data_IF_131545823987
#
_entry.id   IF_131545823987
#
_cell.length_a   1.000
_cell.length_b   1.000
_cell.length_c   1.000
_cell.angle_alpha   90.00
_cell.angle_beta   90.00
_cell.angle_gamma   90.00
#
_symmetry.space_group_name_H-M   'P 1'
#
loop_
_entity.id
_entity.type
_entity.pdbx_description
1 polymer ?
#
# COMPACT_ATOMS: atom_id res chain seq x y z
N UNK A 1 6.17 13.77 -3.91
CA UNK A 1 5.43 12.41 -4.30
C UNK A 1 6.53 10.77 -3.48
N UNK A 2 5.99 10.48 -2.46
CA UNK A 2 7.06 9.18 -2.00
C UNK A 2 7.28 7.95 -2.79
N UNK A 3 7.36 8.21 -4.28
CA UNK A 3 7.64 7.31 -5.16
C UNK A 3 9.05 6.89 -5.50
N UNK A 4 9.57 5.45 -4.62
CA UNK A 4 10.85 4.86 -5.15
C UNK A 4 11.13 3.56 -5.76
N UNK A 5 11.92 3.61 -6.35
CA UNK A 5 12.83 2.45 -6.91
C UNK A 5 13.32 1.91 -6.09
N UNK A 6 13.42 0.27 -5.80
CA UNK A 6 14.32 -0.27 -5.35
C UNK A 6 15.23 -1.06 -5.73
N UNK A 7 16.07 -0.59 -7.13
CA UNK A 7 16.79 -1.04 -7.75
C UNK A 7 17.93 -0.55 -6.87
N UNK A 8 19.12 -1.58 -6.64
CA UNK A 8 20.30 -1.26 -6.22
C UNK A 8 20.73 -1.86 -4.78
N UNK A 9 19.28 -2.58 -4.33
CA UNK A 9 19.83 -2.81 -2.57
C UNK A 9 20.67 -4.10 -2.76
N UNK A 10 21.24 -4.34 -2.00
CA UNK A 10 21.94 -5.89 -1.67
C UNK A 10 20.93 -6.49 -1.45
N UNK A 11 21.21 -7.75 -2.04
CA UNK A 11 20.95 -8.96 -1.35
C UNK A 11 21.55 -10.26 -0.93
N UNK A 12 20.93 -10.95 -0.73
CA UNK A 12 22.18 -12.53 -0.32
C UNK A 12 22.79 -12.62 -1.15
N UNK A 13 24.04 -13.04 -0.97
CA UNK A 13 25.72 -13.75 -1.92
C UNK A 13 25.69 -12.53 -2.69
N UNK A 14 25.98 -11.20 -2.36
CA UNK A 14 26.47 -10.44 -3.29
C UNK A 14 26.01 -10.07 -4.39
N UNK A 15 24.32 -10.88 -4.43
CA UNK A 15 23.52 -10.15 -5.52
C UNK A 15 22.86 -8.54 -5.25
N UNK A 16 21.84 -7.79 -5.97
CA UNK A 16 21.67 -6.95 -5.93
C UNK A 16 19.91 -6.98 -6.92
N UNK A 17 19.08 -6.31 -6.66
CA UNK A 17 17.87 -5.90 -7.18
C UNK A 17 17.93 -5.32 -8.38
N UNK A 18 17.51 -5.23 -9.35
CA UNK A 18 17.93 -5.12 -10.32
C UNK A 18 16.94 -3.87 -10.97
N UNK A 19 17.31 -3.07 -11.44
CA UNK A 19 17.39 -2.02 -11.37
C UNK A 19 16.02 -1.62 -13.02
N UNK A 20 14.80 -1.18 -12.21
CA UNK A 20 13.91 -0.80 -13.68
C UNK A 20 12.50 -1.59 -13.13
N UNK A 21 12.99 -2.62 -12.26
CA UNK A 21 11.74 -3.50 -12.08
C UNK A 21 10.91 -3.70 -10.83
N UNK A 22 11.02 -2.62 -10.04
CA UNK A 22 10.22 -2.71 -8.53
C UNK A 22 10.23 -1.11 -8.23
N UNK A 23 9.09 -0.70 -7.95
CA UNK A 23 8.78 0.63 -7.76
C UNK A 23 7.70 0.68 -5.93
N UNK A 24 8.10 1.33 -5.55
CA UNK A 24 7.30 1.79 -3.74
C UNK A 24 6.24 3.34 -4.22
N UNK A 25 5.50 3.21 -3.79
CA UNK A 25 5.20 4.30 -3.72
C UNK A 25 3.55 4.48 -2.96
N UNK A 26 3.46 6.01 -3.25
CA UNK A 26 1.67 6.32 -2.27
C UNK A 26 0.81 5.60 -3.45
N UNK A 27 -0.96 5.49 -2.89
CA UNK A 27 -1.31 4.99 -4.01
C UNK A 27 -1.76 5.69 -5.52
N UNK A 28 -2.31 5.27 -6.67
CA UNK A 28 -1.94 5.77 -7.90
C UNK A 28 -2.74 6.44 -8.34
N UNK A 29 -4.01 6.35 -7.40
CA UNK A 29 -5.06 7.37 -7.32
C UNK A 29 -4.83 8.70 -6.79
N UNK A 30 -3.72 9.47 -6.11
CA UNK A 30 -3.42 10.07 -5.79
C UNK A 30 -2.21 11.16 -6.43
N UNK A 31 -2.41 10.35 -7.82
CA UNK A 31 -1.65 10.63 -9.08
C UNK A 31 -2.72 11.67 -9.78
N UNK A 32 -2.90 12.79 -9.44
CA UNK A 32 -4.10 13.83 -9.70
C UNK A 32 -3.53 14.71 -11.38
N UNK A 33 -2.36 14.69 -11.17
CA UNK A 33 -1.85 15.77 -12.40
C UNK A 33 -1.45 14.96 -13.55
N UNK A 34 -2.00 15.18 -14.58
CA UNK A 34 -1.34 15.16 -15.80
C UNK A 34 0.53 14.40 -16.36
N UNK A 35 1.23 15.54 -16.14
CA UNK A 35 2.62 14.85 -15.61
C UNK A 35 3.28 14.32 -14.51
N UNK A 36 2.32 13.62 -13.54
CA UNK A 36 2.87 12.56 -12.90
C UNK A 36 2.21 11.19 -13.43
N UNK A 37 0.99 11.18 -14.56
CA UNK A 37 0.29 10.05 -14.92
C UNK A 37 1.60 10.08 -15.80
N UNK A 38 1.83 11.26 -16.70
CA UNK A 38 2.73 10.74 -17.69
C UNK A 38 4.15 10.21 -17.54
N UNK A 39 4.40 10.34 -16.15
CA UNK A 39 5.98 9.75 -15.37
C UNK A 39 5.59 8.62 -15.10
N UNK A 40 4.68 8.31 -14.31
CA UNK A 40 3.65 6.80 -14.25
C UNK A 40 3.85 5.47 -15.38
N UNK A 41 2.97 6.35 -16.60
CA UNK A 41 2.66 5.66 -17.89
C UNK A 41 4.60 5.27 -18.35
N UNK A 42 5.86 6.30 -17.68
CA UNK A 42 6.71 6.10 -19.17
C UNK A 42 7.41 5.20 -18.13
N UNK A 43 7.31 4.54 -17.23
CA UNK A 43 7.38 3.62 -16.89
C UNK A 43 7.26 1.88 -16.91
N UNK A 44 6.69 2.01 -17.75
CA UNK A 44 6.24 0.93 -18.47
C UNK A 44 5.54 0.02 -17.64
N UNK A 45 4.90 -0.03 -16.56
CA UNK A 45 4.08 -0.76 -15.56
C UNK A 45 3.68 -2.10 -16.05
N UNK A 46 4.06 -3.45 -15.92
CA UNK A 46 2.85 -4.26 -16.09
C UNK A 46 1.98 -4.85 -14.99
N UNK A 47 2.54 -4.69 -13.86
CA UNK A 47 1.58 -4.87 -12.61
C UNK A 47 1.71 -3.37 -11.68
N UNK A 48 0.67 -3.68 -11.04
CA UNK A 48 0.33 -2.58 -9.44
C UNK A 48 -0.70 -3.36 -8.78
N UNK A 49 0.17 -3.52 -7.26
CA UNK A 49 -0.29 -4.00 -6.30
C UNK A 49 -0.33 -2.92 -5.49
N UNK A 50 -2.12 -3.27 -5.56
CA UNK A 50 -2.70 -2.30 -4.64
C UNK A 50 -2.70 -2.77 -3.02
N UNK A 51 -2.38 -2.69 -1.98
CA UNK A 51 -2.31 -3.73 -0.66
C UNK A 51 -3.65 -2.11 0.45
N UNK A 52 -4.15 -1.76 -0.43
CA UNK A 52 -5.16 -1.08 0.84
C UNK A 52 -6.76 -1.91 0.34
N UNK A 53 -7.06 -1.28 1.51
CA UNK A 53 -8.90 -2.14 1.83
C UNK A 53 -9.53 -2.47 0.20
N UNK A 54 -10.47 -3.10 0.02
CA UNK A 54 -11.60 -3.00 -0.82
C UNK A 54 -12.23 -1.52 -0.45
N UNK A 55 -12.91 -1.39 0.32
CA UNK A 55 -13.39 -0.14 0.68
C UNK A 55 -12.68 1.45 0.39
N UNK A 56 -11.32 1.31 0.29
CA UNK A 56 -10.40 2.29 0.32
C UNK A 56 -10.57 2.43 -1.45
N UNK A 57 -9.86 1.43 -2.19
CA UNK A 57 -10.19 1.49 -3.46
C UNK A 57 -11.44 1.82 -4.19
N UNK A 58 -12.80 1.37 -3.80
CA UNK A 58 -13.62 1.60 -4.44
C UNK A 58 -14.01 3.12 -3.86
N UNK A 59 -13.45 4.00 -3.03
CA UNK A 59 -13.73 5.29 -2.72
C UNK A 59 -13.15 6.16 -3.90
N UNK A 60 -11.43 5.62 -3.51
CA UNK A 60 -10.74 6.47 -4.62
C UNK A 60 -9.78 5.39 -5.51
N UNK A 61 -10.10 5.20 -6.49
CA UNK A 61 -10.09 4.17 -7.20
C UNK A 61 -8.34 4.66 -7.96
N UNK A 62 -7.65 3.61 -8.25
CA UNK A 62 -6.48 3.79 -8.84
C UNK A 62 -6.21 4.26 -10.20
N UNK A 63 -5.16 4.78 -10.35
CA UNK A 63 -4.90 5.10 -11.85
C UNK A 63 -4.34 4.05 -12.21
N UNK A 64 -4.38 3.67 -13.61
CA UNK A 64 -3.65 2.12 -14.04
C UNK A 64 -2.97 2.66 -15.39
N UNK A 65 -1.91 2.27 -15.84
CA UNK A 65 -1.57 2.61 -17.27
C UNK A 65 -1.99 1.57 -17.81
N UNK A 66 -1.96 2.11 -19.42
CA UNK A 66 -2.03 1.16 -20.39
C UNK A 66 -1.36 0.09 -20.40
N UNK A 67 -1.70 -1.10 -20.50
CA UNK A 67 -0.85 -2.22 -20.41
C UNK A 67 -0.59 -2.90 -19.20
N UNK A 68 -0.73 -2.22 -17.97
CA UNK A 68 -0.33 -2.26 -16.22
C UNK A 68 -2.32 -3.49 -16.24
N UNK A 69 -2.15 -4.57 -15.08
CA UNK A 69 -2.63 -4.67 -14.22
C UNK A 69 -2.82 -4.53 -12.82
N UNK A 70 -3.64 -4.08 -12.64
CA UNK A 70 -4.31 -3.56 -10.84
C UNK A 70 -4.38 -4.88 -10.65
N UNK A 71 -3.96 -5.51 -9.36
CA UNK A 71 -4.03 -6.69 -8.27
C UNK A 71 -4.80 -5.49 -7.03
N UNK A 72 -5.32 -6.36 -6.40
CA UNK A 72 -5.99 -5.68 -5.00
C UNK A 72 -5.44 -6.31 -4.18
N UNK A 73 -5.08 -6.59 -3.24
CA UNK A 73 -4.99 -7.31 -1.88
C UNK A 73 -4.90 -6.69 -0.60
N UNK A 74 -5.83 -6.50 0.25
CA UNK A 74 -5.38 -6.13 1.68
C UNK A 74 -4.53 -6.54 2.70
N UNK A 75 -3.41 -5.44 2.89
CA UNK A 75 -2.56 -5.85 3.75
C UNK A 75 -2.86 -6.37 5.29
N UNK A 76 -3.71 -6.29 5.22
CA UNK A 76 -3.91 -5.99 6.74
C UNK A 76 -5.40 -6.55 7.24
N UNK A 77 -5.90 -7.77 7.73
CA UNK A 77 -6.94 -8.44 8.03
C UNK A 77 -6.79 -8.79 9.46
N UNK A 78 -8.33 -8.73 9.79
CA UNK A 78 -8.26 -9.17 11.53
C UNK A 78 -8.43 -10.43 11.21
N UNK A 79 -8.56 -11.23 12.68
CA UNK A 79 -8.10 -12.37 12.73
C UNK A 79 -9.48 -13.64 12.05
N UNK A 80 -10.27 -13.16 11.94
CA UNK A 80 -11.39 -13.78 11.34
C UNK A 80 -12.09 -13.76 9.76
N UNK A 81 -10.49 -12.54 9.15
CA UNK A 81 -10.57 -12.90 7.75
C UNK A 81 -11.09 -11.33 7.20
N UNK A 82 -12.01 -10.56 7.80
CA UNK A 82 -11.91 -9.53 7.60
C UNK A 82 -10.94 -8.16 7.00
N UNK A 83 -11.03 -7.78 6.21
CA UNK A 83 -9.86 -6.69 6.07
C UNK A 83 -10.47 -5.60 7.05
N UNK A 84 -9.21 -5.00 7.68
CA UNK A 84 -8.47 -3.39 8.30
C UNK A 84 -8.69 -2.23 6.98
N UNK A 85 -9.23 -1.74 7.39
CA UNK A 85 -9.33 -0.30 6.64
C UNK A 85 -8.77 0.61 7.38
N UNK A 86 -7.71 1.31 6.67
CA UNK A 86 -7.14 2.98 7.61
C UNK A 86 -7.98 3.82 6.61
N UNK A 87 -8.74 3.56 6.37
CA UNK A 87 -9.69 5.39 6.73
C UNK A 87 -9.76 6.12 7.82
N UNK A 88 -9.85 7.31 7.64
CA UNK A 88 -9.97 7.69 9.38
C UNK A 88 -10.65 7.18 9.86
N UNK A 89 -11.78 7.45 9.32
CA UNK A 89 -12.96 6.85 10.53
C UNK A 89 -13.20 5.54 11.27
N UNK A 90 -12.38 4.75 10.22
CA UNK A 90 -12.05 3.53 10.78
C UNK A 90 -11.03 3.22 11.95
N UNK A 91 -9.96 4.03 10.94
CA UNK A 91 -9.09 4.00 12.34
C UNK A 91 -9.29 4.73 13.95
N UNK A 92 -10.16 5.56 13.40
CA UNK A 92 -10.94 6.24 15.00
C UNK A 92 -11.92 5.37 15.40
N UNK A 93 -12.59 4.47 15.34
CA UNK A 93 -13.43 3.18 15.82
C UNK A 93 -12.34 2.35 15.90
N UNK A 94 -11.57 1.84 15.62
CA UNK A 94 -10.25 0.97 16.23
C UNK A 94 -9.57 1.34 17.08
N UNK A 95 -8.77 2.41 17.02
CA UNK A 95 -8.17 3.30 18.45
C UNK A 95 -9.32 2.88 19.35
N UNK A 96 -10.63 3.61 19.36
CA UNK A 96 -11.51 4.00 20.75
C UNK A 96 -11.50 2.40 21.07
N UNK A 97 -11.82 1.44 20.69
CA UNK A 97 -11.52 -0.12 21.07
C UNK A 97 -10.71 -0.04 21.72
N UNK A 98 -9.61 -0.16 21.82
CA UNK A 98 -8.65 -0.47 22.31
C UNK A 98 -7.69 1.03 23.37
N UNK A 99 -8.24 1.85 23.30
CA UNK A 99 -8.16 2.89 24.57
C UNK A 99 -9.53 2.29 25.48
N UNK A 100 -10.04 1.65 25.14
CA UNK A 100 -10.86 1.61 26.24
C UNK A 100 -10.37 -0.31 27.17
N UNK A 101 -9.63 -0.74 26.11
CA UNK A 101 -8.61 -1.91 27.20
C UNK A 101 -7.37 -1.93 27.24
N UNK A 102 -6.74 -1.09 26.50
CA UNK A 102 -5.35 -1.24 26.84
C UNK A 102 -4.93 0.04 26.28
N UNK A 103 -3.40 0.08 26.42
CA UNK A 103 -2.69 1.46 26.10
C UNK A 103 -2.32 1.37 24.58
N UNK A 104 -2.03 2.91 24.16
CA UNK A 104 -2.10 3.31 22.74
C UNK A 104 -0.91 2.16 21.90
N UNK A 105 0.15 2.11 22.52
CA UNK A 105 1.37 1.04 22.26
C UNK A 105 1.06 -0.33 21.92
N UNK A 106 0.10 -1.08 22.59
CA UNK A 106 -0.75 -2.31 22.41
C UNK A 106 -1.27 -2.44 20.75
N UNK A 107 -2.04 -0.85 20.45
CA UNK A 107 -2.71 -0.88 19.11
C UNK A 107 -1.59 -1.34 18.24
N UNK A 108 -0.85 -0.28 18.05
CA UNK A 108 0.44 -0.44 16.99
C UNK A 108 1.12 -1.81 17.11
N UNK A 109 1.69 -2.18 17.91
CA UNK A 109 1.98 -3.33 18.22
C UNK A 109 1.46 -4.31 17.10
N UNK A 110 0.03 -4.62 17.74
CA UNK A 110 -0.80 -5.90 17.41
C UNK A 110 -0.73 -5.67 15.56
N UNK A 111 -1.02 -4.04 15.37
CA UNK A 111 -1.15 -4.36 14.06
C UNK A 111 -0.06 -4.34 13.31
N UNK A 112 1.24 -4.24 13.66
CA UNK A 112 2.89 -4.65 13.38
C UNK A 112 2.42 -5.87 13.12
N UNK A 113 1.98 -6.85 14.40
CA UNK A 113 2.12 -8.07 14.02
C UNK A 113 1.31 -8.72 12.96
N UNK A 114 0.27 -8.51 12.57
CA UNK A 114 -0.94 -8.56 11.46
C UNK A 114 -0.26 -8.23 10.30
N UNK A 115 0.74 -7.32 9.90
CA UNK A 115 1.37 -7.04 8.63
C UNK A 115 2.28 -8.20 8.32
N UNK A 116 2.83 -8.94 9.26
CA UNK A 116 3.97 -10.03 8.74
C UNK A 116 3.59 -11.27 8.89
#
# INVERSE_FOLDING_TARGET
TNFRELGGYEADEGKHIKWGQIWRGIPTCKLTGETDRAKLDALGLRLILDLRSSGEVQKEPDYVPDGARLVQICGLCAEDGHEISFAPDDIAALMKGYEESADGSTFVQAMYERML
#
